data_IF_359302602382
#
_entry.id   IF_359302602382
#
_cell.length_a   1.000
_cell.length_b   1.000
_cell.length_c   1.000
_cell.angle_alpha   90.00
_cell.angle_beta   90.00
_cell.angle_gamma   90.00
#
_symmetry.space_group_name_H-M   'P 1'
#
loop_
_entity.id
_entity.type
_entity.pdbx_description
1 polymer ?
#
# COMPACT_ATOMS: atom_id res chain seq x y z
N UNK A 1 -23.92 -38.25 -10.40
CA UNK A 1 -22.83 -38.02 -9.53
C UNK A 1 -23.10 -36.44 -9.27
N UNK A 2 -23.03 -36.86 -7.75
CA UNK A 2 -23.89 -35.52 -6.80
C UNK A 2 -22.66 -34.85 -6.10
N UNK A 3 -22.44 -33.54 -6.42
CA UNK A 3 -21.19 -32.53 -6.32
C UNK A 3 -21.85 -31.54 -4.84
N UNK A 4 -21.82 -32.45 -3.43
CA UNK A 4 -22.39 -31.56 -2.92
C UNK A 4 -21.55 -30.49 -2.33
N UNK A 5 -22.14 -29.26 -2.50
CA UNK A 5 -21.71 -27.96 -1.72
C UNK A 5 -21.66 -27.79 -0.11
N UNK A 6 -20.51 -27.98 0.49
CA UNK A 6 -20.67 -27.28 2.17
C UNK A 6 -20.49 -26.06 1.87
N UNK A 7 -21.53 -25.17 1.70
CA UNK A 7 -22.14 -24.05 2.10
C UNK A 7 -21.96 -23.79 3.90
N UNK A 8 -20.22 -23.15 4.29
CA UNK A 8 -20.45 -22.29 5.14
C UNK A 8 -20.75 -21.61 6.32
N UNK A 9 -22.37 -22.21 6.74
CA UNK A 9 -22.71 -21.18 8.01
C UNK A 9 -21.81 -20.60 8.84
N UNK A 10 -21.90 -19.23 8.84
CA UNK A 10 -21.68 -18.84 10.50
C UNK A 10 -21.66 -16.99 9.68
N UNK A 11 -22.91 -16.84 9.96
CA UNK A 11 -23.31 -15.46 10.34
C UNK A 11 -24.57 -15.23 10.25
N UNK A 12 -25.38 -15.61 11.59
CA UNK A 12 -26.66 -15.23 12.33
C UNK A 12 -26.40 -14.83 13.38
N UNK A 13 -26.79 -13.86 14.36
CA UNK A 13 -27.11 -13.21 15.41
C UNK A 13 -26.51 -12.04 15.49
N UNK A 14 -27.55 -11.26 15.10
CA UNK A 14 -28.39 -9.79 16.48
C UNK A 14 -28.80 -8.95 15.67
N UNK A 15 -30.58 -9.45 15.08
CA UNK A 15 -31.32 -8.30 14.74
C UNK A 15 -32.11 -8.19 16.16
N UNK A 16 -31.72 -6.71 17.21
CA UNK A 16 -32.46 -6.00 18.32
C UNK A 16 -32.78 -4.72 17.73
N UNK A 17 -34.04 -5.04 17.36
CA UNK A 17 -34.66 -3.47 17.46
C UNK A 17 -34.43 -2.55 18.57
N UNK A 18 -34.12 -1.17 18.31
CA UNK A 18 -34.14 -0.08 19.05
C UNK A 18 -34.74 1.20 18.32
N UNK A 19 -36.14 1.27 18.44
CA UNK A 19 -36.78 2.50 17.99
C UNK A 19 -36.80 3.42 18.70
N UNK A 20 -36.12 3.96 19.02
CA UNK A 20 -35.56 5.79 19.78
C UNK A 20 -36.15 6.51 18.43
N UNK A 21 -37.72 7.21 18.88
CA UNK A 21 -37.49 8.72 18.22
C UNK A 21 -36.93 9.68 18.91
N UNK A 22 -35.72 9.94 17.50
CA UNK A 22 -35.20 11.47 18.19
C UNK A 22 -35.85 12.82 17.51
N UNK A 23 -36.05 13.82 17.80
CA UNK A 23 -36.68 14.77 17.83
C UNK A 23 -35.93 15.70 16.52
N UNK A 24 -36.79 15.73 15.77
CA UNK A 24 -35.76 16.26 14.45
C UNK A 24 -35.29 17.78 15.13
N UNK A 25 -34.05 17.94 14.94
CA UNK A 25 -33.26 19.35 15.24
C UNK A 25 -32.94 19.95 13.95
N UNK A 26 -34.28 21.16 13.58
CA UNK A 26 -33.45 21.65 12.17
C UNK A 26 -32.10 22.08 12.14
N UNK A 27 -31.12 21.93 11.73
CA UNK A 27 -29.65 22.11 11.59
C UNK A 27 -29.83 23.90 10.89
N UNK A 28 -28.90 24.62 11.51
CA UNK A 28 -28.57 25.61 10.78
C UNK A 28 -27.84 25.00 9.41
N UNK A 29 -28.40 26.15 8.49
CA UNK A 29 -27.35 25.55 7.00
C UNK A 29 -25.35 26.01 7.56
N UNK A 30 -24.64 25.43 7.34
CA UNK A 30 -23.58 25.88 7.83
C UNK A 30 -23.08 26.84 6.22
N UNK A 31 -22.59 27.59 6.51
CA UNK A 31 -21.93 28.67 5.76
C UNK A 31 -20.72 27.65 5.01
N UNK A 32 -21.18 27.87 3.91
CA UNK A 32 -19.99 27.68 2.70
C UNK A 32 -18.72 27.82 2.71
N UNK A 33 -18.26 27.30 3.33
CA UNK A 33 -16.51 27.69 3.68
C UNK A 33 -16.15 27.38 2.33
N UNK A 34 -15.48 28.01 1.52
CA UNK A 34 -14.69 28.13 0.47
C UNK A 34 -13.79 27.08 0.39
N UNK A 35 -13.74 25.78 -0.28
CA UNK A 35 -12.35 25.43 -0.33
C UNK A 35 -11.30 25.96 -0.38
N UNK A 36 -10.62 26.30 0.71
CA UNK A 36 -9.40 26.37 0.83
C UNK A 36 -8.44 25.35 -0.40
N UNK A 37 -7.51 26.16 -1.36
CA UNK A 37 -7.11 25.36 -2.24
C UNK A 37 -5.72 25.12 -1.97
N UNK A 38 -5.76 24.29 -0.84
CA UNK A 38 -4.46 23.71 -0.27
C UNK A 38 -3.83 23.32 -1.22
N UNK A 39 -2.75 23.75 -1.81
CA UNK A 39 -2.00 23.61 -2.43
C UNK A 39 -1.61 22.35 -2.34
N UNK A 40 -1.86 21.07 -3.32
CA UNK A 40 -1.09 19.41 -3.17
C UNK A 40 0.03 19.50 -2.75
N UNK A 41 0.53 19.58 -1.72
CA UNK A 41 2.35 19.67 -1.91
C UNK A 41 2.98 18.78 -2.44
N UNK A 42 3.96 18.81 -3.73
CA UNK A 42 4.64 18.36 -4.68
C UNK A 42 5.04 17.11 -3.64
N UNK A 43 5.28 15.62 -3.83
CA UNK A 43 5.91 14.81 -3.60
C UNK A 43 7.02 13.84 -4.47
N UNK A 44 7.97 13.84 -4.33
CA UNK A 44 8.70 13.03 -5.24
C UNK A 44 8.51 11.64 -4.73
N UNK A 45 8.31 10.94 -3.73
CA UNK A 45 7.82 9.94 -3.07
C UNK A 45 6.61 9.68 -2.77
N UNK A 46 6.09 8.94 -3.00
CA UNK A 46 4.98 8.15 -2.60
C UNK A 46 4.44 6.36 -1.71
N UNK A 47 4.69 7.00 -0.94
CA UNK A 47 4.57 6.00 0.33
C UNK A 47 3.09 5.31 0.44
N UNK A 48 2.79 3.77 -0.09
CA UNK A 48 0.97 4.13 -0.03
C UNK A 48 1.20 2.52 1.05
N UNK A 49 1.21 2.03 2.40
CA UNK A 49 1.20 0.94 2.90
C UNK A 49 -0.22 0.59 3.21
N UNK A 50 -0.42 -1.26 3.14
CA UNK A 50 -1.49 -1.62 3.72
C UNK A 50 -1.36 -2.28 4.53
N UNK A 51 -2.26 -2.18 5.88
CA UNK A 51 -2.37 -2.91 6.85
C UNK A 51 -3.47 -3.78 6.80
N UNK A 52 -2.90 -5.21 7.60
CA UNK A 52 -3.80 -6.38 8.01
C UNK A 52 -5.48 -6.24 8.16
N UNK A 53 -6.04 -7.28 7.45
CA UNK A 53 -7.68 -7.21 7.65
C UNK A 53 -7.79 -6.93 9.30
N UNK A 54 -7.52 -7.51 10.38
CA UNK A 54 -7.95 -6.54 11.81
C UNK A 54 -7.26 -5.24 11.96
N UNK A 55 -6.58 -5.09 11.21
CA UNK A 55 -6.04 -4.18 11.73
C UNK A 55 -6.19 -2.39 10.75
N UNK A 56 -6.53 -1.48 11.90
CA UNK A 56 -6.84 0.06 11.46
C UNK A 56 -5.56 0.44 10.75
N UNK A 57 -5.99 1.41 10.02
CA UNK A 57 -4.86 2.32 8.82
C UNK A 57 -4.20 3.42 10.40
N UNK A 58 -4.46 3.71 11.01
CA UNK A 58 -3.54 4.01 12.37
C UNK A 58 -3.16 3.65 13.18
N UNK A 59 -3.01 1.91 13.21
CA UNK A 59 -2.74 1.14 14.51
C UNK A 59 -1.47 1.58 15.06
N UNK A 60 -0.66 2.50 16.16
CA UNK A 60 0.07 2.25 16.32
C UNK A 60 1.39 1.27 16.74
N UNK A 61 1.06 -0.13 16.56
CA UNK A 61 1.47 -1.16 16.67
C UNK A 61 1.86 -1.61 15.53
N UNK A 62 1.46 -1.11 14.46
CA UNK A 62 1.39 -2.11 13.55
C UNK A 62 3.17 -1.15 12.49
N UNK A 63 4.00 -1.95 12.34
CA UNK A 63 5.22 -1.64 11.38
C UNK A 63 4.74 -0.92 10.10
N UNK A 64 3.74 -1.06 9.33
CA UNK A 64 3.19 -0.27 8.14
C UNK A 64 2.36 1.25 8.61
N UNK A 65 2.39 1.08 9.65
CA UNK A 65 1.81 2.65 9.82
C UNK A 65 3.15 3.03 10.58
N UNK A 66 3.81 2.50 11.56
CA UNK A 66 5.32 3.32 11.75
C UNK A 66 6.14 3.74 10.57
N UNK A 67 6.38 2.81 9.59
CA UNK A 67 6.93 3.33 8.38
C UNK A 67 6.26 4.36 7.84
N UNK A 68 4.88 4.60 7.44
CA UNK A 68 4.33 5.76 7.46
C UNK A 68 4.58 7.18 8.38
N UNK A 69 4.63 6.85 9.41
CA UNK A 69 5.26 7.51 10.63
C UNK A 69 6.12 8.25 10.12
N UNK A 70 7.40 7.46 9.94
CA UNK A 70 8.71 7.83 10.07
C UNK A 70 8.81 8.59 8.90
N UNK A 71 8.00 8.35 7.58
CA UNK A 71 8.36 8.87 6.47
C UNK A 71 7.74 10.14 6.05
N UNK A 72 6.88 10.39 7.04
CA UNK A 72 6.09 11.61 7.25
C UNK A 72 6.94 12.62 8.58
N UNK A 73 7.98 12.09 8.36
CA UNK A 73 8.65 13.06 9.39
C UNK A 73 9.56 14.37 8.91
N UNK A 74 10.41 15.23 9.80
CA UNK A 74 11.06 15.94 9.18
C UNK A 74 12.06 15.35 7.94
N UNK A 75 12.83 14.27 8.33
CA UNK A 75 13.28 13.91 7.26
C UNK A 75 13.22 13.56 5.84
N UNK A 76 11.94 13.73 5.80
CA UNK A 76 11.17 12.98 4.54
C UNK A 76 10.72 14.07 4.04
N UNK A 77 10.60 15.80 4.36
CA UNK A 77 10.54 16.53 3.49
C UNK A 77 9.19 16.20 2.35
N UNK A 78 10.18 15.35 1.06
CA UNK A 78 9.72 15.08 -0.41
C UNK A 78 8.91 13.66 0.12
N UNK A 79 8.35 13.17 0.68
CA UNK A 79 7.94 11.80 0.87
C UNK A 79 6.15 12.39 1.26
N UNK A 80 5.60 11.75 0.43
CA UNK A 80 4.16 11.26 1.33
C UNK A 80 4.15 10.38 1.11
N UNK A 81 3.65 10.43 2.51
CA UNK A 81 3.42 8.66 3.25
C UNK A 81 1.59 8.49 3.73
N UNK A 82 1.29 7.42 3.51
CA UNK A 82 -0.38 7.25 3.90
C UNK A 82 -0.64 5.89 3.69
N UNK A 83 -1.43 5.23 4.95
CA UNK A 83 -1.76 3.93 5.15
C UNK A 83 -3.40 3.85 5.16
N UNK A 84 -3.26 2.76 4.34
CA UNK A 84 -4.72 1.93 4.01
C UNK A 84 -5.09 0.77 4.84
N UNK A 85 -6.41 0.44 5.04
CA UNK A 85 -7.00 -0.45 5.35
C UNK A 85 -6.69 -1.85 4.07
N UNK A 86 -7.15 -3.16 4.37
CA UNK A 86 -6.46 -4.24 3.69
C UNK A 86 -7.64 -3.96 2.77
N UNK A 87 -9.22 -3.32 2.20
CA UNK A 87 -9.40 -4.22 1.02
C UNK A 87 -9.35 -2.23 0.55
N UNK A 88 -8.93 -1.12 0.95
CA UNK A 88 -9.29 0.16 0.82
C UNK A 88 -8.37 0.42 -0.66
N UNK A 89 -8.23 -0.84 -1.32
CA UNK A 89 -7.53 -0.60 -2.47
C UNK A 89 -7.84 0.48 -3.45
N UNK A 90 -9.53 0.89 -3.76
CA UNK A 90 -9.21 1.96 -4.76
C UNK A 90 -9.09 3.40 -4.21
N UNK A 91 -9.49 3.60 -2.90
CA UNK A 91 -8.77 4.69 -1.94
C UNK A 91 -7.40 5.04 -2.30
N UNK A 92 -6.85 4.26 -1.89
CA UNK A 92 -5.63 4.32 -2.33
C UNK A 92 -5.06 4.42 -3.75
N UNK A 93 -5.66 3.60 -5.19
CA UNK A 93 -5.18 3.94 -6.30
C UNK A 93 -5.64 5.55 -6.26
N UNK A 94 -6.74 5.90 -6.05
CA UNK A 94 -7.47 7.68 -6.19
C UNK A 94 -6.44 8.45 -5.74
N UNK A 95 -6.02 7.99 -4.23
CA UNK A 95 -4.64 8.96 -3.37
C UNK A 95 -3.37 8.90 -4.37
N UNK A 96 -3.23 7.93 -4.65
CA UNK A 96 -1.52 8.09 -5.40
C UNK A 96 -2.42 8.76 -7.14
N UNK A 97 -3.39 8.85 -7.43
CA UNK A 97 -3.61 8.97 -9.11
C UNK A 97 -3.98 10.84 -8.96
N UNK A 98 -4.61 10.80 -7.64
CA UNK A 98 -4.52 12.39 -7.39
C UNK A 98 -2.99 13.81 -7.50
N UNK A 99 -1.88 12.59 -7.15
CA UNK A 99 -1.09 13.24 -6.51
C UNK A 99 0.01 13.00 -8.16
N UNK A 100 -0.34 12.74 -8.64
CA UNK A 100 0.48 12.68 -10.29
C UNK A 100 0.45 13.39 -10.87
N UNK A 101 1.31 14.29 -11.57
CA UNK A 101 1.10 15.14 -12.70
C UNK A 101 0.65 15.25 -13.86
N UNK A 102 -0.73 15.77 -14.19
CA UNK A 102 -1.96 14.93 -15.50
C UNK A 102 -2.83 14.55 -15.03
N UNK A 103 -4.20 14.78 -14.99
CA UNK A 103 -5.44 14.36 -14.24
C UNK A 103 -5.79 13.52 -15.35
N UNK A 104 -4.66 13.68 -16.93
CA UNK A 104 -5.47 12.80 -17.97
C UNK A 104 -5.14 11.66 -18.12
N UNK A 105 -5.50 10.35 -18.21
CA UNK A 105 -5.64 9.06 -18.21
C UNK A 105 -4.81 8.11 -19.28
N UNK A 106 -3.93 8.94 -19.49
CA UNK A 106 -2.68 8.35 -20.26
C UNK A 106 -1.42 9.35 -20.36
N UNK A 107 -0.41 8.52 -19.49
CA UNK A 107 1.07 8.31 -19.55
C UNK A 107 1.64 7.77 -20.11
N UNK A 108 1.53 8.08 -21.51
CA UNK A 108 2.50 7.45 -22.69
C UNK A 108 3.75 8.29 -22.81
N UNK A 109 3.85 9.66 -21.79
CA UNK A 109 5.23 10.66 -22.44
C UNK A 109 6.31 9.73 -21.19
N UNK A 110 7.56 9.70 -21.96
CA UNK A 110 8.54 9.21 -20.80
C UNK A 110 8.45 10.35 -19.40
N UNK A 111 9.15 9.32 -19.05
CA UNK A 111 8.86 9.54 -17.13
C UNK A 111 9.49 11.24 -17.10
N UNK A 112 8.43 12.47 -16.98
CA UNK A 112 9.13 13.35 -16.33
C UNK A 112 10.41 13.52 -14.73
N UNK A 113 11.03 13.83 -14.45
CA UNK A 113 11.31 13.92 -13.71
C UNK A 113 10.76 14.39 -12.18
N UNK A 114 9.50 14.99 -12.49
CA UNK A 114 8.75 15.35 -11.69
C UNK A 114 7.89 14.65 -11.79
N UNK A 115 7.39 12.87 -12.32
CA UNK A 115 6.89 12.15 -11.86
C UNK A 115 7.53 11.56 -10.22
N UNK A 116 6.48 11.74 -9.26
CA UNK A 116 6.52 10.83 -8.15
C UNK A 116 6.79 8.93 -8.31
N UNK A 117 7.83 8.86 -7.82
CA UNK A 117 8.43 7.81 -7.31
C UNK A 117 7.25 6.68 -6.43
N UNK A 118 6.56 5.56 -6.53
CA UNK A 118 5.57 4.78 -5.61
C UNK A 118 6.27 3.52 -4.80
N UNK A 119 5.58 3.52 -3.43
CA UNK A 119 6.38 2.30 -2.82
C UNK A 119 5.15 1.73 -2.57
N UNK A 120 5.10 0.71 -2.72
CA UNK A 120 3.97 -0.07 -1.90
C UNK A 120 4.01 -1.36 -0.94
N UNK A 121 3.53 -1.41 0.04
CA UNK A 121 3.46 -2.34 1.25
C UNK A 121 2.47 -2.55 1.44
N UNK A 122 2.28 -4.18 1.51
CA UNK A 122 0.96 -4.79 1.78
C UNK A 122 1.21 -6.28 2.76
N UNK A 123 0.67 -5.80 4.41
CA UNK A 123 0.81 -7.50 5.08
C UNK A 123 -0.53 -7.35 5.39
N UNK A 124 -0.31 -8.92 5.41
CA UNK A 124 -1.26 -10.23 5.05
C UNK A 124 -2.74 -9.61 4.07
N UNK A 125 -3.84 -9.53 4.14
CA UNK A 125 -4.76 -9.40 3.33
C UNK A 125 -4.25 -8.44 2.87
N UNK A 126 -3.76 -6.94 3.16
CA UNK A 126 -3.19 -6.01 2.51
C UNK A 126 -2.25 -6.18 1.54
N UNK A 127 -1.53 -7.11 1.51
CA UNK A 127 -0.89 -7.52 0.58
C UNK A 127 -1.64 -8.12 -0.76
N UNK A 128 -2.80 -8.53 -0.91
CA UNK A 128 -4.19 -8.32 -2.60
C UNK A 128 -4.11 -7.05 -2.24
N UNK A 129 -4.61 -6.42 -1.41
CA UNK A 129 -4.92 -5.01 -2.37
C UNK A 129 -3.64 -4.19 -2.57
N UNK A 130 -2.32 -4.58 -1.93
CA UNK A 130 -1.79 -3.81 -2.81
C UNK A 130 -0.98 -4.44 -4.31
N UNK A 131 -1.09 -6.02 -4.58
CA UNK A 131 -0.81 -6.22 -6.14
C UNK A 131 -2.04 -6.13 -6.99
N UNK A 132 -3.32 -5.61 -6.13
CA UNK A 132 -4.33 -5.07 -7.21
C UNK A 132 -4.21 -3.39 -7.47
N UNK A 133 -3.83 -2.55 -6.51
CA UNK A 133 -3.61 -1.03 -6.99
C UNK A 133 -2.54 -1.58 -8.13
N UNK A 134 -1.32 -2.28 -7.91
CA UNK A 134 -0.25 -2.37 -8.30
C UNK A 134 -0.55 -2.78 -10.12
N UNK A 135 -1.59 -3.49 -10.07
CA UNK A 135 -2.15 -3.68 -11.95
C UNK A 135 -2.62 -2.27 -11.91
N UNK A 136 -4.09 -2.19 -11.24
CA UNK A 136 -4.55 -1.25 -11.51
C UNK A 136 -3.45 0.44 -11.95
N UNK A 137 -2.39 0.48 -11.23
CA UNK A 137 -1.08 1.29 -12.09
C UNK A 137 -0.58 0.68 -13.28
N UNK A 138 -0.47 -0.30 -13.70
CA UNK A 138 -0.12 -1.21 -15.14
C UNK A 138 -1.17 -0.71 -15.97
N UNK A 139 -1.81 -0.89 -15.79
CA UNK A 139 -2.76 -0.94 -16.62
C UNK A 139 -3.21 1.05 -17.48
N UNK A 140 -2.45 1.60 -16.68
CA UNK A 140 -2.51 2.89 -16.83
C UNK A 140 -0.56 3.42 -17.19
N UNK A 141 -0.01 2.16 -17.72
CA UNK A 141 1.34 2.50 -17.70
C UNK A 141 2.29 3.12 -16.57
N UNK A 142 1.31 3.37 -15.23
CA UNK A 142 2.71 4.26 -13.90
C UNK A 142 3.29 2.57 -13.41
N UNK A 143 4.41 3.06 -13.35
CA UNK A 143 5.37 2.24 -12.79
C UNK A 143 5.42 2.28 -11.36
N UNK A 144 5.99 1.46 -10.61
CA UNK A 144 6.33 1.05 -9.27
C UNK A 144 7.24 0.99 -8.90
N UNK A 145 8.13 1.50 -7.90
CA UNK A 145 9.66 1.10 -7.67
C UNK A 145 9.82 -0.04 -6.58
N UNK A 146 9.40 -0.16 -5.60
CA UNK A 146 9.27 -1.00 -4.63
C UNK A 146 7.91 -1.83 -4.64
N UNK A 147 7.79 -3.02 -4.32
CA UNK A 147 6.27 -3.85 -3.58
C UNK A 147 7.26 -4.35 -2.18
N UNK A 148 6.41 -4.43 -1.51
CA UNK A 148 6.80 -5.70 -0.04
C UNK A 148 5.87 -5.91 0.30
N UNK A 149 5.70 -7.58 -0.39
CA UNK A 149 4.80 -7.90 0.76
C UNK A 149 5.23 -8.96 2.15
N UNK A 150 4.41 -8.71 2.91
CA UNK A 150 4.86 -8.49 4.10
C UNK A 150 3.62 -9.99 4.84
N UNK A 151 4.05 -10.92 4.77
CA UNK A 151 3.17 -12.07 5.62
C UNK A 151 2.01 -12.40 4.68
N UNK A 152 1.86 -12.23 3.24
CA UNK A 152 0.41 -12.15 2.63
C UNK A 152 -0.45 -13.66 2.79
N UNK A 153 -1.75 -13.20 3.30
CA UNK A 153 -2.60 -14.20 3.02
C UNK A 153 -4.06 -13.93 1.44
N UNK A 154 -4.62 -14.94 1.33
CA UNK A 154 -5.82 -14.93 0.58
C UNK A 154 -5.63 -14.07 -1.13
N UNK A 155 -4.27 -14.26 -1.55
CA UNK A 155 -3.72 -13.73 -2.42
C UNK A 155 -4.58 -14.63 -3.78
N UNK A 156 -5.26 -14.58 -4.39
CA UNK A 156 -5.80 -15.20 -5.41
C UNK A 156 -4.95 -15.35 -6.64
N UNK A 157 -4.20 -14.37 -6.62
CA UNK A 157 -3.12 -14.32 -8.05
C UNK A 157 -2.33 -13.40 -7.30
N UNK A 158 -0.67 -15.11 -7.07
CA UNK A 158 0.28 -14.19 -6.70
C UNK A 158 1.33 -13.55 -8.06
N UNK A 159 0.33 -13.22 -9.07
CA UNK A 159 1.66 -12.39 -10.02
C UNK A 159 1.70 -11.11 -9.96
N UNK A 160 2.99 -10.76 -9.85
CA UNK A 160 3.39 -9.43 -9.19
C UNK A 160 3.19 -9.00 -11.03
N UNK A 161 3.23 -7.76 -10.62
CA UNK A 161 2.74 -7.22 -12.96
C UNK A 161 3.83 -6.47 -12.82
N UNK A 162 4.19 -6.34 -13.96
CA UNK A 162 5.26 -6.02 -14.99
C UNK A 162 6.12 -4.81 -14.67
N UNK A 163 5.24 -3.87 -14.10
CA UNK A 163 5.55 -2.54 -14.17
C UNK A 163 5.97 -2.27 -12.24
N UNK A 164 6.64 -3.12 -12.01
CA UNK A 164 7.01 -3.17 -10.55
C UNK A 164 8.53 -3.72 -10.61
N UNK A 165 9.17 -2.33 -10.40
CA UNK A 165 10.78 -3.02 -10.80
C UNK A 165 11.30 -3.62 -9.83
N UNK A 166 11.02 -3.83 -8.54
CA UNK A 166 11.68 -4.26 -7.58
C UNK A 166 10.62 -4.36 -6.57
N UNK A 167 10.69 -6.62 -5.87
CA UNK A 167 9.32 -6.89 -5.19
C UNK A 167 10.65 -7.27 -3.96
N UNK A 168 9.97 -6.93 -2.65
CA UNK A 168 10.89 -7.75 -1.27
C UNK A 168 9.69 -8.57 -0.81
N UNK A 169 10.02 -10.37 -0.26
CA UNK A 169 8.72 -11.20 0.58
C UNK A 169 9.04 -11.84 1.45
N UNK A 170 8.26 -11.07 2.43
CA UNK A 170 9.00 -11.18 3.70
C UNK A 170 7.63 -12.49 4.61
N UNK A 171 8.09 -13.65 5.09
CA UNK A 171 7.33 -14.60 5.26
C UNK A 171 7.67 -14.80 6.72
N UNK A 172 6.91 -14.86 7.83
CA UNK A 172 6.94 -15.13 9.07
C UNK A 172 5.97 -16.83 9.40
N UNK A 173 7.33 -17.58 10.55
CA UNK A 173 6.48 -18.82 10.83
C UNK A 173 5.82 -18.69 11.58
N UNK A 174 5.16 -19.67 11.65
CA UNK A 174 3.77 -19.92 12.27
C UNK A 174 2.40 -20.80 11.61
N UNK A 175 1.39 -20.51 12.35
CA UNK A 175 0.30 -21.50 12.08
C UNK A 175 -0.16 -20.95 11.07
N UNK A 176 -0.25 -19.78 10.66
CA UNK A 176 -0.60 -19.54 8.88
C UNK A 176 -0.27 -19.59 8.10
N UNK A 177 1.65 -20.11 8.15
CA UNK A 177 2.38 -20.28 6.89
C UNK A 177 1.42 -21.10 6.23
N UNK A 178 0.69 -21.80 6.34
CA UNK A 178 -0.40 -22.25 5.29
C UNK A 178 -1.04 -22.05 3.95
N UNK A 179 -1.65 -20.51 5.12
CA UNK A 179 -2.26 -19.55 4.49
C UNK A 179 -1.66 -18.65 3.64
N UNK A 180 -0.27 -18.18 3.67
CA UNK A 180 0.54 -17.28 3.15
C UNK A 180 1.16 -17.80 1.88
N UNK A 181 1.18 -17.10 0.99
CA UNK A 181 1.08 -17.68 -0.39
C UNK A 181 3.23 -17.39 -1.24
N UNK A 182 3.71 -18.39 -0.81
CA UNK A 182 4.74 -18.13 -0.77
C UNK A 182 5.82 -18.13 -2.46
N UNK A 183 4.94 -18.63 -3.47
CA UNK A 183 4.92 -19.23 -5.05
C UNK A 183 5.06 -17.44 -5.18
N UNK A 184 5.51 -16.58 -5.39
CA UNK A 184 5.47 -15.01 -6.10
C UNK A 184 5.97 -15.45 -7.31
N UNK A 185 5.07 -15.34 -8.36
CA UNK A 185 4.81 -14.79 -9.31
C UNK A 185 5.41 -13.90 -10.51
N UNK A 186 6.02 -13.36 -10.87
CA UNK A 186 6.56 -12.40 -12.01
C UNK A 186 6.15 -12.28 -13.40
N UNK A 187 5.28 -11.52 -13.76
CA UNK A 187 4.59 -11.44 -15.35
C UNK A 187 5.61 -11.20 -16.00
N UNK A 188 6.92 -10.46 -15.48
CA UNK A 188 7.84 -10.63 -16.44
C UNK A 188 9.16 -10.79 -15.52
N UNK A 189 9.80 -11.53 -15.61
CA UNK A 189 10.92 -11.90 -14.62
C UNK A 189 12.55 -10.49 -14.90
N UNK A 190 12.23 -10.33 -16.80
CA UNK A 190 13.22 -9.12 -16.88
C UNK A 190 12.94 -7.86 -16.37
N UNK A 191 11.93 -7.86 -16.10
CA UNK A 191 11.21 -6.41 -15.51
C UNK A 191 11.05 -5.91 -14.41
N UNK A 192 11.47 -7.33 -13.11
CA UNK A 192 11.09 -7.00 -12.05
C UNK A 192 12.04 -7.48 -11.15
N UNK A 193 13.00 -7.16 -10.08
CA UNK A 193 14.02 -7.54 -9.54
C UNK A 193 13.35 -8.05 -8.22
N UNK A 194 13.59 -9.70 -7.89
CA UNK A 194 13.33 -9.90 -6.82
C UNK A 194 14.99 -9.63 -5.87
N UNK A 195 14.42 -8.41 -4.91
CA UNK A 195 15.51 -8.79 -3.99
C UNK A 195 15.72 -9.05 -2.65
N UNK A 196 14.22 -9.59 -2.03
CA UNK A 196 14.44 -10.55 -1.31
C UNK A 196 13.27 -11.97 -1.59
N UNK A 197 13.04 -12.95 -0.66
CA UNK A 197 11.91 -13.80 -0.42
C UNK A 197 12.74 -14.78 0.54
N UNK A 198 12.28 -14.04 1.86
CA UNK A 198 13.14 -14.39 3.24
C UNK A 198 11.93 -14.97 4.29
N UNK A 199 12.24 -15.85 4.90
CA UNK A 199 11.46 -16.60 6.19
C UNK A 199 12.59 -15.81 7.66
N UNK A 200 11.41 -14.98 8.23
CA UNK A 200 11.71 -14.06 9.02
C UNK A 200 11.98 -14.82 10.61
N UNK A 201 13.12 -15.64 10.95
CA UNK A 201 13.08 -16.29 12.22
C UNK A 201 12.22 -15.21 13.31
N UNK A 202 11.82 -16.15 14.06
CA UNK A 202 11.38 -15.75 15.64
C UNK A 202 9.85 -14.43 15.33
N UNK A 203 9.63 -14.20 14.14
CA UNK A 203 8.91 -12.75 13.94
C UNK A 203 7.65 -14.06 13.73
N UNK A 204 6.51 -13.28 14.10
CA UNK A 204 5.05 -13.77 13.78
C UNK A 204 4.47 -12.78 12.87
N UNK A 205 2.99 -13.62 12.55
CA UNK A 205 2.11 -13.02 11.67
C UNK A 205 2.03 -11.00 11.59
N UNK A 206 2.05 -11.36 13.03
CA UNK A 206 1.90 -9.42 13.69
C UNK A 206 3.27 -8.92 13.99
N UNK A 207 4.02 -9.89 13.95
CA UNK A 207 5.54 -8.80 14.81
C UNK A 207 6.09 -8.61 13.47
N UNK A 208 5.98 -9.14 12.34
CA UNK A 208 7.02 -9.27 10.90
C UNK A 208 6.92 -8.09 10.47
N UNK A 209 5.99 -6.82 10.47
CA UNK A 209 5.24 -5.69 10.04
C UNK A 209 6.91 -4.85 10.81
N UNK A 210 7.21 -5.12 11.36
CA UNK A 210 8.05 -4.32 12.48
C UNK A 210 9.79 -4.62 12.47
N UNK A 211 9.69 -5.86 11.69
CA UNK A 211 11.11 -6.58 11.81
C UNK A 211 12.44 -5.19 11.04
N UNK A 212 13.34 -5.16 11.85
CA UNK A 212 14.29 -4.58 11.13
C UNK A 212 14.75 -4.61 9.59
N UNK A 213 14.59 -5.81 9.27
CA UNK A 213 14.70 -6.28 7.50
C UNK A 213 13.84 -5.56 6.89
N UNK A 214 12.60 -5.52 7.19
CA UNK A 214 11.63 -5.11 6.16
C UNK A 214 12.00 -3.36 5.93
N UNK A 215 11.42 -2.71 7.45
CA UNK A 215 12.07 -1.10 7.78
C UNK A 215 13.10 -1.14 7.01
N UNK A 216 14.48 -1.99 7.14
CA UNK A 216 15.91 -1.13 6.25
C UNK A 216 15.68 -1.46 4.56
N UNK A 217 15.19 -1.92 4.30
CA UNK A 217 14.82 -2.26 2.83
C UNK A 217 13.47 -1.28 2.36
N UNK A 218 12.61 -0.74 3.19
CA UNK A 218 11.88 0.26 2.16
C UNK A 218 12.50 1.75 2.72
N UNK A 219 13.34 1.88 3.61
CA UNK A 219 14.01 3.28 4.22
C UNK A 219 15.22 3.63 3.36
N UNK A 220 16.17 1.98 3.27
CA UNK A 220 17.28 2.41 2.10
C UNK A 220 16.83 3.28 0.58
N UNK A 221 15.55 2.10 0.24
CA UNK A 221 14.84 2.24 -1.03
C UNK A 221 14.77 3.70 -1.54
N UNK A 222 14.02 4.39 -0.10
CA UNK A 222 13.36 5.84 -0.11
C UNK A 222 14.95 6.75 -0.45
N UNK A 223 15.48 5.98 0.60
CA UNK A 223 16.96 7.43 0.81
C UNK A 223 17.56 7.26 -0.65
N UNK A 224 18.03 6.01 -1.20
CA UNK A 224 18.70 5.89 -2.80
C UNK A 224 17.80 6.83 -3.57
N UNK A 225 16.45 6.84 -3.46
CA UNK A 225 15.89 7.45 -4.64
C UNK A 225 15.78 8.90 -4.30
N UNK A 226 15.88 9.50 -2.74
CA UNK A 226 16.21 11.01 -2.68
C UNK A 226 17.15 11.52 -2.83
N UNK A 227 18.34 10.46 -2.87
CA UNK A 227 20.21 10.60 -3.68
C UNK A 227 20.15 10.91 -4.94
N UNK A 228 19.59 10.35 -5.50
CA UNK A 228 19.47 10.01 -6.85
C UNK A 228 18.71 11.41 -7.42
N UNK A 229 17.62 12.17 -6.77
CA UNK A 229 16.85 12.79 -6.97
C UNK A 229 17.39 14.04 -6.57
N UNK A 230 18.07 14.13 -6.28
CA UNK A 230 19.25 15.29 -5.87
C UNK A 230 20.04 15.48 -6.27
N UNK A 231 20.96 14.67 -6.73
CA UNK A 231 22.32 14.38 -7.24
C UNK A 231 22.08 15.05 -8.94
N UNK A 232 21.03 15.26 -9.61
CA UNK A 232 20.10 15.58 -11.17
C UNK A 232 20.01 16.92 -10.45
N UNK A 233 19.91 18.09 -9.42
CA UNK A 233 19.44 19.16 -9.28
C UNK A 233 20.84 20.31 -9.11
N UNK A 234 22.22 19.33 -8.73
CA UNK A 234 22.76 19.83 -8.43
C UNK A 234 24.09 20.49 -10.09
N UNK A 235 23.76 21.56 -10.16
CA UNK A 235 24.51 21.24 -11.89
C UNK A 235 25.98 21.64 -11.19
N UNK A 236 26.86 20.65 -12.19
CA UNK A 236 28.16 20.31 -11.98
C UNK A 236 28.71 21.56 -12.48
N UNK A 237 29.63 22.45 -11.60
CA UNK A 237 30.47 23.41 -11.76
C UNK A 237 31.32 23.35 -12.69
#
# INVERSE_FOLDING_TARGET
>A
MIVRYKMCVLCAFIAGLWISSVPFVFARPLAETKPTTERVRSCKILYAGFVGAMETSNRQGSGVVQLRDTLSGPGYADVCAESFRAFSWESCRDWILSRLPGNSGSVTEARSKDTPRIILVGHSAGGWSMLKVARDLRDKGIPVELAVLLDSVGITDPTVPRNVKAIAVFHARGILMFLTNKNIRMENPQDTTLIANLVVRGASHLSITRDPQVRDVVLSTVNALLEEMHSYTTPSR
#
